data_IF_832206354343
#
_entry.id   IF_832206354343
#
_cell.length_a   1.000
_cell.length_b   1.000
_cell.length_c   1.000
_cell.angle_alpha   90.00
_cell.angle_beta   90.00
_cell.angle_gamma   90.00
#
_symmetry.space_group_name_H-M   'P 1'
#
loop_
_entity.id
_entity.type
_entity.pdbx_description
1 polymer ?
#
# COMPACT_ATOMS: atom_id res chain seq x y z
N UNK A 1 12.31 -5.92 -14.65
CA UNK A 1 11.56 -6.71 -14.41
C UNK A 1 9.81 -6.46 -13.97
N UNK A 2 8.87 -5.85 -15.18
CA UNK A 2 8.34 -5.56 -14.36
C UNK A 2 7.32 -6.28 -13.72
N UNK A 3 6.22 -5.95 -12.63
CA UNK A 3 5.05 -7.12 -12.10
C UNK A 3 3.83 -6.80 -12.09
N UNK A 4 3.66 -5.38 -12.47
CA UNK A 4 2.14 -4.68 -12.61
C UNK A 4 2.51 -3.78 -13.72
N UNK A 5 1.16 -3.46 -14.57
CA UNK A 5 1.38 -2.61 -15.78
C UNK A 5 -0.08 -2.35 -15.76
N UNK A 6 -0.28 -1.02 -16.39
CA UNK A 6 -1.60 -0.13 -16.45
C UNK A 6 -1.02 0.51 -17.85
N UNK A 7 -2.16 -0.35 -18.92
CA UNK A 7 -2.37 0.44 -20.59
C UNK A 7 -3.25 1.06 -20.64
N UNK A 8 -3.49 2.27 -20.85
CA UNK A 8 -4.47 3.16 -20.85
C UNK A 8 -5.64 2.95 -20.45
N UNK A 9 -5.48 2.53 -19.31
CA UNK A 9 -6.22 2.31 -17.88
C UNK A 9 -7.58 3.58 -17.84
N UNK A 10 -8.51 2.92 -18.15
CA UNK A 10 -10.14 4.09 -18.02
C UNK A 10 -11.18 3.57 -17.07
N UNK A 11 -11.54 4.77 -16.11
CA UNK A 11 -12.52 3.86 -14.58
C UNK A 11 -13.10 4.95 -14.53
N UNK A 12 -14.64 4.80 -15.10
CA UNK A 12 -16.07 5.84 -14.38
C UNK A 12 -16.95 4.76 -13.36
N UNK A 13 -17.37 5.84 -12.83
CA UNK A 13 -18.74 5.62 -12.23
C UNK A 13 -19.38 6.80 -12.08
N UNK A 14 -20.84 6.17 -12.60
CA UNK A 14 -21.95 6.97 -12.95
C UNK A 14 -21.09 7.98 -14.09
N UNK A 15 -21.15 9.63 -14.18
CA UNK A 15 -20.36 10.64 -15.13
C UNK A 15 -19.49 10.73 -14.50
N UNK A 16 -18.70 10.28 -13.58
CA UNK A 16 -17.46 10.55 -13.02
C UNK A 16 -16.64 9.78 -13.59
N UNK A 17 -15.37 10.20 -14.45
CA UNK A 17 -14.20 9.32 -14.96
C UNK A 17 -13.39 9.38 -13.11
N UNK A 18 -12.65 8.19 -12.98
CA UNK A 18 -12.00 7.46 -11.88
C UNK A 18 -10.53 8.22 -12.04
N UNK A 19 -10.48 7.13 -13.43
CA UNK A 19 -9.13 6.98 -13.92
C UNK A 19 -9.71 7.24 -15.45
N UNK A 20 -8.09 8.15 -16.14
CA UNK A 20 -8.51 8.29 -17.28
C UNK A 20 -7.06 8.18 -18.07
N UNK A 21 -7.11 7.65 -19.10
CA UNK A 21 -6.19 6.95 -19.69
C UNK A 21 -4.86 6.75 -19.00
N UNK A 22 -4.85 6.35 -17.57
CA UNK A 22 -3.82 6.03 -16.65
C UNK A 22 -2.83 4.87 -17.22
N UNK A 23 -1.76 5.14 -17.57
CA UNK A 23 -0.29 4.12 -17.54
C UNK A 23 0.38 4.56 -17.08
N UNK A 24 1.28 3.25 -16.19
CA UNK A 24 2.25 3.18 -15.47
C UNK A 24 2.76 1.58 -15.12
N UNK A 25 4.07 0.94 -14.98
CA UNK A 25 4.34 0.53 -14.45
C UNK A 25 5.36 -0.07 -13.33
N UNK A 26 4.73 -1.15 -12.80
CA UNK A 26 6.04 -1.23 -11.33
C UNK A 26 6.66 -2.46 -11.97
N UNK A 27 8.08 -2.49 -11.07
CA UNK A 27 9.14 -2.87 -11.30
C UNK A 27 9.44 -4.23 -10.23
N UNK A 28 9.97 -4.75 -10.12
CA UNK A 28 10.49 -5.94 -9.15
C UNK A 28 11.03 -5.71 -8.23
N UNK A 29 10.61 -5.72 -7.06
CA UNK A 29 11.41 -4.91 -5.80
C UNK A 29 11.27 -3.43 -5.43
N UNK A 30 10.99 -2.64 -6.30
CA UNK A 30 10.67 -1.64 -5.80
C UNK A 30 9.80 -1.07 -4.78
N UNK A 31 9.36 -0.09 -4.02
CA UNK A 31 8.83 0.99 -3.65
C UNK A 31 7.90 1.81 -4.59
N UNK A 32 7.36 1.67 -5.19
CA UNK A 32 6.53 2.62 -6.20
C UNK A 32 5.36 3.36 -4.97
N UNK A 33 5.25 4.66 -4.97
CA UNK A 33 4.55 5.43 -4.63
C UNK A 33 3.64 6.39 -5.47
N UNK A 34 2.73 6.22 -5.52
CA UNK A 34 1.31 6.73 -6.18
C UNK A 34 0.98 7.75 -5.50
N UNK A 35 0.71 9.57 -5.51
CA UNK A 35 0.76 10.46 -4.99
C UNK A 35 -0.44 11.22 -5.48
N UNK A 36 -1.50 12.15 -4.82
CA UNK A 36 -2.51 12.15 -5.03
C UNK A 36 -3.64 13.02 -4.24
N UNK A 37 -4.24 13.69 -4.25
CA UNK A 37 -4.96 14.50 -3.71
C UNK A 37 -6.35 13.40 -2.90
N UNK A 38 -7.21 13.03 -2.22
CA UNK A 38 -8.10 12.32 -1.79
C UNK A 38 -9.38 12.47 -2.95
N UNK A 39 -9.59 11.51 -3.41
CA UNK A 39 -10.77 10.97 -4.52
C UNK A 39 -10.31 11.14 -6.05
N UNK A 40 -8.66 10.98 -6.23
CA UNK A 40 -8.30 11.14 -7.32
C UNK A 40 -8.05 9.87 -8.02
N UNK A 41 -8.75 8.79 -7.90
CA UNK A 41 -8.67 7.21 -7.64
C UNK A 41 -7.48 6.36 -7.40
N UNK A 42 -6.63 6.97 -6.26
CA UNK A 42 -5.51 6.03 -6.12
C UNK A 42 -5.63 4.60 -5.38
N UNK A 43 -7.31 4.37 -4.65
CA UNK A 43 -7.72 3.30 -4.21
C UNK A 43 -8.40 2.47 -5.37
N UNK A 44 -8.85 3.24 -6.39
CA UNK A 44 -9.47 2.26 -7.42
C UNK A 44 -8.52 1.87 -8.18
N UNK A 45 -7.09 2.88 -8.59
CA UNK A 45 -6.27 1.86 -8.55
C UNK A 45 -5.55 0.50 -8.27
N UNK A 46 -5.36 0.72 -6.70
CA UNK A 46 -4.91 -0.58 -6.41
C UNK A 46 -6.41 -1.82 -6.31
N UNK A 47 -7.63 -1.51 -6.36
CA UNK A 47 -8.63 -2.48 -6.63
C UNK A 47 -8.90 -3.06 -7.85
N UNK A 48 -7.84 -2.66 -8.92
CA UNK A 48 -7.39 -3.02 -10.24
C UNK A 48 -6.28 -4.28 -10.27
N UNK A 49 -5.14 -3.45 -9.48
CA UNK A 49 -4.38 -5.07 -9.47
C UNK A 49 -4.61 -6.02 -8.61
N UNK A 50 -5.52 -6.25 -7.93
CA UNK A 50 -6.20 -7.45 -7.24
C UNK A 50 -7.71 -7.98 -8.25
N UNK A 51 -7.82 -7.26 -8.73
CA UNK A 51 -9.14 -8.15 -9.54
C UNK A 51 -10.55 -7.34 -8.99
N UNK A 52 -10.38 -6.71 -7.98
CA UNK A 52 -11.81 -6.41 -7.44
C UNK A 52 -12.18 -5.12 -8.54
N UNK A 53 -11.99 -5.14 -9.30
CA UNK A 53 -12.45 -4.10 -10.08
C UNK A 53 -12.21 -4.26 -11.73
N UNK A 54 -12.78 -4.33 -12.60
CA UNK A 54 -12.42 -4.21 -14.25
C UNK A 54 -12.57 -3.15 -14.61
N UNK A 55 -11.51 -2.35 -15.48
CA UNK A 55 -10.73 -1.57 -16.22
C UNK A 55 -12.37 -0.97 -17.23
N UNK A 56 -12.93 0.45 -17.55
CA UNK A 56 -13.85 0.03 -18.53
C UNK A 56 -13.27 0.18 -19.83
N UNK A 57 -11.61 0.70 -19.91
CA UNK A 57 -10.87 0.18 -21.21
C UNK A 57 -9.74 0.48 -20.82
N UNK A 58 -8.55 -0.37 -21.55
CA UNK A 58 -6.80 -0.17 -21.27
C UNK A 58 -7.04 -1.97 -20.76
N UNK A 59 -6.10 -1.60 -20.23
CA UNK A 59 -5.55 -3.47 -19.68
C UNK A 59 -4.56 -3.11 -17.98
N UNK A 60 -4.94 -4.39 -17.56
CA UNK A 60 -4.12 -3.91 -16.37
C UNK A 60 -3.71 -5.22 -16.04
N UNK A 61 -2.29 -5.64 -15.87
CA UNK A 61 -1.41 -6.87 -15.90
C UNK A 61 -0.66 -6.76 -14.66
N UNK A 62 -0.95 -8.42 -14.03
CA UNK A 62 0.24 -8.62 -12.74
C UNK A 62 0.97 -9.79 -13.04
N UNK A 63 2.01 -9.93 -13.02
CA UNK A 63 2.84 -10.96 -12.65
C UNK A 63 3.07 -12.28 -11.61
N UNK A 64 2.39 -11.11 -10.19
CA UNK A 64 2.51 -11.78 -8.96
C UNK A 64 1.45 -12.77 -8.50
N UNK A 65 2.08 -13.94 -8.61
CA UNK A 65 1.36 -14.48 -7.76
C UNK A 65 0.11 -14.75 -6.51
N UNK A 66 1.21 -14.15 -5.38
CA UNK A 66 0.78 -13.29 -4.11
C UNK A 66 0.97 -12.08 -3.86
N UNK A 67 -0.36 -11.53 -3.76
CA UNK A 67 -0.77 -10.22 -3.49
C UNK A 67 -0.68 -10.05 -2.11
N UNK A 68 -0.37 -9.56 -1.07
CA UNK A 68 -0.57 -8.79 0.18
C UNK A 68 -1.60 -7.47 0.00
N UNK A 69 -2.17 -6.93 0.90
CA UNK A 69 -3.07 -5.60 0.90
C UNK A 69 -3.44 -5.04 2.54
N UNK A 70 -3.17 -4.26 2.65
CA UNK A 70 -3.29 -3.44 3.78
C UNK A 70 -3.95 -2.25 3.74
N UNK A 71 -5.44 -2.58 3.76
CA UNK A 71 -6.68 -1.57 3.70
C UNK A 71 -6.35 -0.46 4.79
N UNK A 72 -6.88 0.50 4.03
CA UNK A 72 -6.59 1.99 5.16
C UNK A 72 -7.26 2.00 6.73
N UNK A 73 -8.04 0.90 6.66
CA UNK A 73 -8.60 0.88 8.39
C UNK A 73 -8.33 -0.27 8.83
N UNK A 74 -6.75 -0.69 8.00
CA UNK A 74 -6.60 -2.16 8.55
C UNK A 74 -7.18 -3.45 7.96
N UNK A 75 -8.78 -3.24 8.40
CA UNK A 75 -9.63 -3.93 8.23
C UNK A 75 -9.72 -5.43 9.18
N UNK A 76 -9.10 -5.39 9.97
CA UNK A 76 -9.10 -6.48 11.16
C UNK A 76 -10.61 -6.76 11.25
N UNK A 77 -10.78 -7.88 11.52
CA UNK A 77 -12.21 -8.73 11.99
C UNK A 77 -12.24 -8.23 13.45
N UNK A 78 -13.00 -7.78 14.03
CA UNK A 78 -13.25 -7.44 15.63
C UNK A 78 -13.23 -8.65 16.36
N UNK A 79 -13.53 -9.44 16.18
CA UNK A 79 -14.18 -10.76 16.73
C UNK A 79 -13.14 -11.64 16.88
N UNK A 80 -11.72 -11.22 15.67
CA UNK A 80 -10.74 -12.47 16.46
C UNK A 80 -9.40 -11.58 16.83
N UNK A 81 -8.88 -12.46 17.50
CA UNK A 81 -7.57 -11.70 17.69
C UNK A 81 -6.90 -11.40 16.33
N UNK A 82 -5.40 -10.31 17.44
CA UNK A 82 -4.88 -10.40 16.38
C UNK A 82 -3.69 -11.53 15.49
N UNK A 83 -3.29 -12.83 16.39
CA UNK A 83 -3.05 -13.73 15.62
C UNK A 83 -3.58 -14.43 14.96
N UNK A 84 -5.16 -14.67 15.14
CA UNK A 84 -6.42 -15.02 13.97
C UNK A 84 -6.54 -14.49 12.74
N UNK A 85 -6.38 -13.02 13.01
CA UNK A 85 -6.38 -12.22 11.91
C UNK A 85 -5.38 -12.15 10.80
N UNK A 86 -4.21 -12.47 11.44
CA UNK A 86 -2.85 -12.80 10.65
C UNK A 86 -2.94 -14.13 10.43
N UNK A 87 -3.39 -14.80 10.76
CA UNK A 87 -3.81 -16.36 10.41
C UNK A 87 -4.53 -16.61 9.02
N UNK A 88 -5.42 -15.99 9.14
CA UNK A 88 -7.34 -15.80 8.28
C UNK A 88 -6.91 -16.35 6.66
N UNK A 89 -5.51 -15.57 6.07
CA UNK A 89 -4.86 -15.57 4.81
C UNK A 89 -4.90 -17.04 4.25
N UNK A 90 -4.10 -17.67 5.59
CA UNK A 90 -3.27 -19.10 5.61
C UNK A 90 -3.75 -19.93 5.63
N UNK A 91 -5.11 -20.06 6.51
CA UNK A 91 -6.39 -21.11 6.72
C UNK A 91 -7.32 -20.89 5.48
N UNK A 92 -7.36 -19.84 4.75
CA UNK A 92 -8.36 -19.53 3.92
C UNK A 92 -7.98 -20.32 2.40
N UNK A 93 -6.81 -20.33 2.19
CA UNK A 93 -6.06 -19.90 0.58
C UNK A 93 -4.81 -21.30 0.86
N UNK A 94 -4.57 -22.08 1.75
CA UNK A 94 -3.60 -23.22 1.51
C UNK A 94 -4.60 -24.66 2.82
N UNK A 95 -3.44 -25.43 2.78
CA UNK A 95 -3.41 -26.87 3.12
C UNK A 95 -2.53 -26.84 4.34
N UNK A 96 -2.43 -26.01 4.81
CA UNK A 96 -0.91 -25.92 5.88
C UNK A 96 -1.38 -26.75 7.17
N UNK A 97 -0.41 -27.20 8.07
CA UNK A 97 -1.08 -27.85 9.60
C UNK A 97 -1.01 -26.45 10.63
N UNK A 98 -1.55 -26.46 11.20
CA UNK A 98 -1.92 -25.30 11.96
C UNK A 98 -0.61 -24.84 12.98
N UNK A 99 0.31 -26.48 13.31
CA UNK A 99 1.65 -25.45 13.85
C UNK A 99 2.50 -24.92 12.76
N UNK A 100 2.53 -24.89 11.35
CA UNK A 100 2.98 -24.55 10.32
C UNK A 100 2.74 -23.04 10.14
N UNK A 101 1.27 -22.58 10.01
CA UNK A 101 0.66 -21.35 10.25
C UNK A 101 0.54 -20.78 11.45
N UNK A 102 1.15 -21.49 12.57
CA UNK A 102 1.45 -20.90 14.08
C UNK A 102 3.08 -19.96 13.89
N UNK A 103 3.61 -20.81 12.79
CA UNK A 103 4.96 -20.33 12.93
C UNK A 103 5.35 -19.23 11.81
N UNK A 104 4.39 -18.91 10.79
CA UNK A 104 4.46 -18.15 10.07
C UNK A 104 3.62 -16.97 10.86
N UNK A 105 2.81 -17.00 11.59
CA UNK A 105 2.06 -16.00 12.05
C UNK A 105 2.69 -14.98 13.17
N UNK A 106 3.90 -16.22 13.63
CA UNK A 106 5.10 -15.79 14.86
C UNK A 106 6.27 -14.92 14.28
N UNK A 107 6.13 -15.26 12.93
CA UNK A 107 7.52 -14.54 11.71
C UNK A 107 6.61 -13.22 11.51
N UNK A 108 5.65 -13.07 11.19
CA UNK A 108 4.86 -11.73 10.89
C UNK A 108 4.70 -11.21 11.56
N UNK A 109 4.05 -11.54 12.85
CA UNK A 109 3.43 -10.68 13.87
C UNK A 109 5.20 -10.10 14.69
N UNK A 110 6.09 -10.69 14.64
CA UNK A 110 7.28 -10.55 14.94
C UNK A 110 8.24 -9.15 14.15
N UNK A 111 8.25 -9.66 12.53
CA UNK A 111 8.53 -8.68 11.68
C UNK A 111 7.94 -7.51 11.79
N UNK A 112 6.83 -7.05 12.26
CA UNK A 112 6.03 -6.08 12.59
C UNK A 112 6.26 -5.49 14.52
N UNK A 113 6.82 -6.16 15.17
CA UNK A 113 6.82 -6.08 16.36
C UNK A 113 5.57 -6.08 17.31
N UNK A 114 4.62 -6.87 17.12
CA UNK A 114 3.34 -7.44 17.78
C UNK A 114 2.86 -8.83 18.37
N UNK A 115 4.09 -9.27 18.53
CA UNK A 115 4.04 -10.42 19.43
C UNK A 115 3.59 -10.39 20.76
N UNK A 116 3.59 -9.53 21.25
CA UNK A 116 3.38 -9.04 22.93
C UNK A 116 1.65 -8.93 22.51
N UNK A 117 1.25 -8.61 21.29
CA UNK A 117 -0.16 -8.62 21.67
C UNK A 117 -0.92 -9.66 20.83
N UNK A 118 -0.32 -10.66 20.10
CA UNK A 118 -1.16 -11.55 19.12
C UNK A 118 -2.33 -11.92 19.95
N UNK A 119 -2.53 -12.41 21.25
CA UNK A 119 -3.60 -12.52 21.77
C UNK A 119 -4.84 -11.57 22.22
N UNK A 120 -4.53 -10.21 21.62
CA UNK A 120 -5.46 -9.41 21.70
C UNK A 120 -6.11 -9.08 20.43
N UNK A 121 -7.98 -8.28 21.12
CA UNK A 121 -7.99 -8.53 19.66
C UNK A 121 -8.02 -7.05 19.53
N UNK A 122 -8.52 -6.58 18.21
CA UNK A 122 -8.48 -5.26 17.42
C UNK A 122 -9.25 -3.83 18.46
N UNK A 123 -9.95 -4.02 19.08
CA UNK A 123 -10.64 -2.87 20.03
C UNK A 123 -9.39 -2.47 21.63
N UNK A 124 -8.21 -3.64 21.32
CA UNK A 124 -7.65 -3.66 23.00
C UNK A 124 -6.25 -2.86 22.41
N UNK A 125 -6.31 -2.60 21.31
CA UNK A 125 -4.99 -2.65 20.56
C UNK A 125 -4.80 -1.13 19.70
N UNK A 126 -3.74 -0.08 19.83
CA UNK A 126 -4.05 1.74 19.19
C UNK A 126 -4.41 1.09 17.56
N UNK A 127 -4.57 2.19 16.99
CA UNK A 127 -4.75 2.64 15.49
C UNK A 127 -3.15 2.19 14.74
N UNK A 128 -2.53 2.47 15.44
CA UNK A 128 -0.88 2.26 14.90
C UNK A 128 -0.77 0.49 15.01
N UNK A 129 -0.96 0.18 15.94
CA UNK A 129 -0.82 -1.39 16.00
C UNK A 129 -1.81 -2.02 15.26
N UNK A 130 -3.64 -1.95 14.79
CA UNK A 130 -4.03 -2.17 14.17
C UNK A 130 -3.33 -2.27 12.69
N UNK A 131 -3.05 -0.90 12.48
CA UNK A 131 -2.21 -0.91 11.38
C UNK A 131 -0.93 -2.20 10.85
N UNK A 132 -0.10 -2.05 11.77
CA UNK A 132 0.71 -2.69 12.01
C UNK A 132 0.56 -4.84 11.81
N UNK A 133 -0.96 -4.90 12.93
CA UNK A 133 -1.57 -6.14 12.10
C UNK A 133 -2.02 -6.51 11.24
N UNK A 134 -2.65 -5.16 10.37
CA UNK A 134 -3.26 -4.97 8.49
C UNK A 134 -1.96 -5.68 8.25
N UNK A 135 -0.99 -5.10 8.18
CA UNK A 135 0.37 -5.57 7.79
C UNK A 135 1.02 -6.91 8.08
N UNK A 136 0.85 -7.27 8.61
CA UNK A 136 1.16 -8.52 9.10
C UNK A 136 0.90 -9.61 8.30
N UNK A 137 -0.68 -9.57 8.65
CA UNK A 137 -1.78 -10.20 7.69
C UNK A 137 -1.26 -9.93 6.16
N UNK A 138 -0.93 -9.02 5.86
CA UNK A 138 -0.86 -8.57 3.87
C UNK A 138 0.96 -9.63 4.00
N UNK A 139 1.41 -9.95 4.62
CA UNK A 139 2.91 -10.15 4.32
C UNK A 139 2.80 -11.86 4.95
N UNK A 140 1.85 -12.65 5.62
CA UNK A 140 2.12 -13.43 6.01
C UNK A 140 2.13 -14.50 5.27
N UNK A 141 1.87 -14.91 3.91
CA UNK A 141 1.77 -15.59 2.54
C UNK A 141 3.14 -15.45 2.30
N UNK A 142 3.86 -14.48 2.60
CA UNK A 142 5.25 -14.10 1.39
C UNK A 142 4.76 -13.72 0.34
N UNK A 143 3.99 -12.73 0.43
CA UNK A 143 3.77 -11.89 -0.61
C UNK A 143 4.91 -11.40 -1.92
N UNK A 144 4.37 -11.34 -2.92
CA UNK A 144 5.48 -11.08 -3.99
C UNK A 144 5.31 -9.44 -4.39
N UNK A 145 3.88 -9.22 -3.91
CA UNK A 145 3.80 -7.33 -4.25
C UNK A 145 3.01 -7.34 -3.11
N UNK A 146 3.25 -6.14 -2.05
CA UNK A 146 2.14 -5.61 -1.12
C UNK A 146 1.36 -4.38 -1.58
N UNK A 147 0.24 -3.96 -1.61
CA UNK A 147 -0.45 -2.95 -1.76
C UNK A 147 -1.25 -2.32 -0.43
N UNK A 148 -0.51 -0.90 -0.74
CA UNK A 148 -1.04 -0.35 0.72
C UNK A 148 -1.55 0.72 0.30
N UNK A 149 -2.81 0.87 1.11
CA UNK A 149 -4.12 2.15 1.04
C UNK A 149 -3.59 2.28 2.07
N UNK A 150 -3.08 3.95 1.89
CA UNK A 150 -2.97 4.91 3.18
C UNK A 150 -2.80 4.80 4.24
N UNK A 151 -1.50 3.89 4.42
CA UNK A 151 -1.23 3.16 5.54
C UNK A 151 -1.04 4.37 6.83
N UNK A 152 -0.50 5.51 7.03
CA UNK A 152 -0.58 6.22 7.73
C UNK A 152 -1.68 7.05 8.26
N UNK A 153 -2.98 7.31 7.19
CA UNK A 153 -3.64 7.87 7.27
C UNK A 153 -4.85 7.59 8.94
N UNK A 154 -4.96 8.76 9.09
CA UNK A 154 -5.46 8.98 10.99
C UNK A 154 -4.32 8.82 11.90
N UNK A 155 -3.12 8.64 11.76
CA UNK A 155 -2.35 8.75 12.85
C UNK A 155 -1.35 10.10 12.98
N UNK A 156 -1.16 9.92 14.22
CA UNK A 156 0.06 10.77 14.31
C UNK A 156 1.06 10.50 13.65
N UNK A 157 2.11 11.79 13.74
CA UNK A 157 3.11 12.35 12.90
C UNK A 157 4.53 11.35 13.03
N UNK A 158 4.22 10.77 14.65
CA UNK A 158 5.25 9.83 14.94
C UNK A 158 5.25 8.48 14.90
N UNK A 159 3.95 8.26 14.78
CA UNK A 159 3.26 6.86 14.18
C UNK A 159 3.00 6.75 12.67
N UNK A 160 3.24 7.73 12.61
CA UNK A 160 3.29 7.64 10.45
C UNK A 160 4.52 7.42 10.00
N UNK A 161 5.48 7.89 10.61
CA UNK A 161 6.75 8.03 10.64
C UNK A 161 8.00 6.73 10.67
N UNK A 162 7.05 5.41 12.09
CA UNK A 162 7.26 4.30 12.19
C UNK A 162 6.75 3.40 11.51
N UNK A 163 5.54 3.68 10.88
CA UNK A 163 5.07 2.83 10.06
C UNK A 163 5.50 2.82 8.63
N UNK A 164 6.14 4.58 8.09
CA UNK A 164 6.84 4.45 6.56
C UNK A 164 7.93 3.51 6.96
N UNK A 165 8.50 3.99 7.71
CA UNK A 165 10.11 3.24 8.15
C UNK A 165 9.98 1.49 7.96
N UNK A 166 8.59 1.02 8.56
CA UNK A 166 8.35 -0.21 8.97
C UNK A 166 8.09 -0.80 7.89
N UNK A 167 7.70 -0.38 6.88
CA UNK A 167 7.45 -0.59 5.42
C UNK A 167 8.69 -0.70 4.66
N UNK A 168 9.74 0.37 4.39
CA UNK A 168 10.78 -0.10 4.00
C UNK A 168 11.52 -1.03 4.86
N UNK A 169 11.63 -1.37 5.92
CA UNK A 169 12.08 -2.18 6.54
C UNK A 169 12.28 -3.66 5.82
N UNK A 170 10.50 -3.97 5.89
CA UNK A 170 9.81 -5.20 5.93
C UNK A 170 9.84 -5.70 4.30
N UNK A 171 10.17 -4.16 3.51
CA UNK A 171 10.69 -4.63 2.37
C UNK A 171 11.90 -4.76 1.61
N UNK A 172 12.40 -4.61 2.32
CA UNK A 172 14.14 -4.33 2.00
C UNK A 172 14.10 -5.72 2.83
N UNK A 173 13.92 -6.40 3.94
CA UNK A 173 14.23 -7.57 4.35
C UNK A 173 13.72 -9.20 3.88
N UNK A 174 12.54 -8.76 2.76
CA UNK A 174 11.52 -9.81 2.46
C UNK A 174 11.80 -9.36 0.73
N UNK A 175 12.72 -8.98 0.34
CA UNK A 175 12.85 -8.34 -1.08
C UNK A 175 11.51 -8.15 -1.81
N UNK A 176 10.74 -7.65 -1.50
CA UNK A 176 9.31 -7.63 -2.10
C UNK A 176 8.98 -6.31 -2.93
N UNK A 177 8.01 -6.09 -3.99
CA UNK A 177 7.76 -5.16 -4.44
C UNK A 177 6.23 -4.20 -3.75
N UNK A 178 6.40 -3.20 -3.52
CA UNK A 178 5.61 -2.27 -2.73
C UNK A 178 4.77 -1.70 -3.58
N UNK A 179 3.46 -1.18 -3.36
CA UNK A 179 3.42 -0.57 -3.95
C UNK A 179 2.17 0.67 -2.84
N UNK A 180 2.59 1.87 -2.88
CA UNK A 180 2.08 2.51 -2.06
C UNK A 180 1.17 3.69 -1.97
N UNK A 181 -0.46 3.86 -1.83
CA UNK A 181 -1.15 5.17 -2.35
C UNK A 181 -1.05 6.20 -1.28
N UNK A 182 -0.91 7.27 -0.95
CA UNK A 182 -0.50 8.40 -0.01
C UNK A 182 -0.99 9.61 -0.63
N UNK A 183 -1.42 10.51 0.59
CA UNK A 183 -1.03 11.72 -0.07
C UNK A 183 -0.33 13.05 0.70
N UNK A 184 0.92 11.79 1.90
CA UNK A 184 1.83 12.27 2.52
C UNK A 184 3.46 12.12 1.31
N UNK A 185 3.37 13.26 1.50
CA UNK A 185 4.26 13.62 0.15
C UNK A 185 6.04 12.74 1.25
N UNK A 186 5.77 13.11 2.61
CA UNK A 186 6.99 13.12 3.43
C UNK A 186 7.03 11.51 3.73
N UNK A 187 6.05 10.64 3.87
CA UNK A 187 6.63 9.29 3.54
C UNK A 187 6.99 8.62 2.47
N UNK A 188 6.27 9.49 1.54
CA UNK A 188 6.42 8.95 -0.18
C UNK A 188 8.33 9.00 -0.11
N UNK A 189 8.33 10.47 -0.19
CA UNK A 189 10.01 10.70 0.08
C UNK A 189 11.03 9.92 0.94
N UNK A 190 10.69 9.39 1.50
CA UNK A 190 11.20 8.30 2.77
C UNK A 190 11.46 7.12 2.32
N UNK A 191 10.34 6.45 1.58
CA UNK A 191 10.35 5.04 1.02
C UNK A 191 10.49 4.95 -0.51
N UNK A 192 10.28 5.80 -1.35
CA UNK A 192 10.02 5.47 -2.70
C UNK A 192 11.48 5.33 -3.28
N UNK A 193 11.20 4.33 -4.26
CA UNK A 193 12.36 4.00 -5.29
C UNK A 193 11.66 5.04 -6.69
N UNK A 194 10.52 5.61 -6.61
CA UNK A 194 9.81 6.11 -7.45
C UNK A 194 8.25 6.89 -6.89
N UNK A 195 8.18 7.64 -7.05
CA UNK A 195 6.80 8.57 -7.09
C UNK A 195 6.26 9.09 -8.64
N UNK A 196 4.65 8.35 -8.76
CA UNK A 196 4.04 8.96 -9.48
C UNK A 196 2.96 9.84 -8.71
N UNK A 197 2.73 11.20 -9.41
CA UNK A 197 1.38 11.86 -9.08
C UNK A 197 0.08 11.68 -10.23
N UNK A 198 -0.64 11.30 -9.12
CA UNK A 198 -2.23 11.21 -9.98
C UNK A 198 -2.60 12.48 -10.24
N UNK A 199 -3.16 12.96 -11.07
CA UNK A 199 -4.13 14.56 -10.81
C UNK A 199 -4.98 13.98 -11.88
N UNK A 200 -6.49 14.10 -11.72
CA UNK A 200 -7.53 13.90 -12.55
C UNK A 200 -7.45 12.43 -13.38
N UNK A 201 -7.21 11.68 -12.39
CA UNK A 201 -7.04 10.47 -13.21
C UNK A 201 -6.58 9.81 -14.04
N UNK A 202 -5.46 10.61 -13.91
CA UNK A 202 -4.20 10.70 -15.01
C UNK A 202 -2.82 10.79 -14.59
N UNK A 203 -1.88 10.74 -14.58
CA UNK A 203 -0.42 10.38 -14.32
C UNK A 203 0.24 11.58 -14.95
N UNK A 204 0.12 12.87 -13.89
CA UNK A 204 1.12 13.96 -14.08
C UNK A 204 2.82 13.70 -14.46
N UNK A 205 2.81 13.10 -13.39
CA UNK A 205 4.75 12.26 -13.98
C UNK A 205 5.05 11.25 -12.79
N UNK A 206 6.10 10.73 -13.67
CA UNK A 206 6.17 9.23 -12.76
C UNK A 206 8.32 9.48 -13.17
N UNK A 207 8.83 9.78 -11.67
CA UNK A 207 9.89 9.93 -11.24
C UNK A 207 10.73 9.36 -9.96
N UNK A 208 12.13 9.58 -10.18
CA UNK A 208 12.56 9.33 -9.20
C UNK A 208 12.74 10.67 -7.53
N UNK A 209 12.34 9.98 -6.35
CA UNK A 209 12.14 11.11 -5.48
C UNK A 209 13.08 12.55 -5.74
N UNK A 210 14.09 12.64 -6.37
CA UNK A 210 15.18 13.98 -6.44
C UNK A 210 14.53 14.43 -7.49
N UNK A 211 14.37 14.11 -8.80
CA UNK A 211 13.70 14.63 -9.90
C UNK A 211 12.54 14.60 -9.96
N UNK A 212 11.50 13.99 -8.95
CA UNK A 212 10.55 14.65 -8.86
C UNK A 212 10.12 15.90 -7.84
N UNK A 213 11.26 16.11 -6.93
CA UNK A 213 11.12 17.46 -6.16
C UNK A 213 11.56 18.44 -7.16
N UNK A 214 12.90 18.27 -7.88
CA UNK A 214 13.27 19.56 -9.10
C UNK A 214 12.62 19.73 -10.03
N UNK A 215 11.00 18.97 -10.12
CA UNK A 215 9.97 18.70 -11.42
C UNK A 215 9.83 20.58 -11.13
N UNK A 216 9.64 20.98 -12.57
CA UNK A 216 9.49 22.23 -13.19
C UNK A 216 7.91 22.18 -13.82
N UNK A 217 7.54 20.89 -13.42
CA UNK A 217 5.80 20.59 -13.72
C UNK A 217 4.83 21.45 -13.10
N UNK A 218 3.67 22.43 -13.48
CA UNK A 218 3.16 23.29 -12.64
C UNK A 218 2.58 22.47 -11.46
N UNK A 219 1.90 21.39 -11.92
CA UNK A 219 0.90 20.73 -11.23
C UNK A 219 1.70 20.03 -9.93
N UNK A 220 3.14 19.18 -10.42
CA UNK A 220 3.79 18.63 -9.34
C UNK A 220 4.63 20.11 -8.13
N UNK A 221 4.65 21.23 -8.83
CA UNK A 221 5.48 22.22 -7.97
C UNK A 221 3.93 22.66 -6.68
N UNK A 222 3.03 22.90 -7.77
CA UNK A 222 1.76 23.01 -6.67
C UNK A 222 1.77 22.08 -5.79
N UNK A 223 1.65 20.51 -5.77
CA UNK A 223 1.33 19.83 -4.98
C UNK A 223 2.94 19.85 -3.64
N UNK A 224 3.63 20.30 -3.94
CA UNK A 224 5.23 19.85 -3.37
C UNK A 224 5.23 21.09 -2.12
N UNK A 225 4.27 22.37 -3.09
CA UNK A 225 4.50 23.84 -2.44
C UNK A 225 3.16 23.57 -1.43
N UNK A 226 2.20 23.13 -1.60
CA UNK A 226 0.74 22.81 -0.40
C UNK A 226 1.31 21.85 0.53
N UNK A 227 2.22 20.93 0.18
CA UNK A 227 2.66 19.69 1.44
C UNK A 227 3.56 20.25 2.52
N UNK A 228 4.40 21.51 1.80
CA UNK A 228 5.74 22.68 2.67
C UNK A 228 4.74 23.11 3.43
N UNK A 229 3.68 23.75 2.86
CA UNK A 229 2.97 24.93 4.44
C UNK A 229 2.32 23.90 5.38
N UNK A 230 2.01 22.56 5.37
CA UNK A 230 1.68 21.98 6.52
C UNK A 230 2.66 21.43 7.40
N UNK A 231 3.93 21.35 7.35
CA UNK A 231 5.14 20.90 7.68
C UNK A 231 5.78 22.57 8.67
N UNK A 232 5.48 23.45 8.96
CA UNK A 232 5.56 24.65 9.74
C UNK A 232 4.44 24.56 11.21
#
# INVERSE_FOLDING_TARGET
MKVIEFENVTKSFGDRNVLDGLSFSVEKGEIFVILGASGTGKSVTLKHVVGLLEPDSGEVRTSAERIGYLFQSGALLAWMTVAENVALPLRETTRMKEREIDAKVEDALSAVGLLDAADKYPAEISGGMQKRAGLARAIVREADVVLYDEPTSGLDPVTSAHITKLIGDVNAARSMTSVVVTHDLASALTIASRIMLVKNGRCVLCAKPGEFLSSTDPDVAEYVASTKGAIR
#
